data_IF_625554327954
#
_entry.id   IF_625554327954
#
_cell.length_a   1.000
_cell.length_b   1.000
_cell.length_c   1.000
_cell.angle_alpha   90.00
_cell.angle_beta   90.00
_cell.angle_gamma   90.00
#
_symmetry.space_group_name_H-M   'P 1'
#
loop_
_entity.id
_entity.type
_entity.pdbx_description
1 polymer ?
#
# COMPACT_ATOMS: atom_id res chain seq x y z
N UNK A 1 10.83 -63.84 0.97
CA UNK A 1 10.88 -63.61 2.33
C UNK A 1 11.81 -62.86 2.13
N UNK A 2 11.21 -61.43 2.67
CA UNK A 2 11.29 -60.07 3.85
C UNK A 2 12.29 -60.36 4.38
N UNK A 3 13.08 -59.59 4.45
CA UNK A 3 13.19 -58.14 5.52
C UNK A 3 13.32 -56.71 4.79
N UNK A 4 13.11 -55.81 4.96
CA UNK A 4 13.20 -54.72 4.87
C UNK A 4 14.23 -53.92 6.32
N UNK A 5 15.38 -53.04 5.55
CA UNK A 5 15.53 -51.72 6.42
C UNK A 5 15.58 -50.62 6.05
N UNK A 6 14.80 -49.61 6.19
CA UNK A 6 14.83 -48.35 5.84
C UNK A 6 15.80 -47.43 5.67
N UNK A 7 16.25 -46.68 4.80
CA UNK A 7 17.02 -45.18 5.42
C UNK A 7 16.10 -44.22 5.79
N UNK A 8 16.68 -43.42 7.36
CA UNK A 8 16.18 -42.54 7.97
C UNK A 8 16.80 -41.44 7.60
N UNK A 9 16.28 -40.63 6.25
CA UNK A 9 17.28 -39.34 6.24
C UNK A 9 15.65 -37.95 6.42
N UNK A 10 16.17 -37.72 7.90
CA UNK A 10 15.54 -36.62 8.10
C UNK A 10 15.66 -35.41 7.07
N UNK A 11 14.15 -35.17 6.71
CA UNK A 11 14.33 -33.97 5.71
C UNK A 11 14.73 -32.57 6.97
N UNK A 12 15.68 -32.41 7.01
CA UNK A 12 15.59 -30.69 7.51
C UNK A 12 15.08 -30.27 6.20
N UNK A 13 13.85 -29.46 7.03
CA UNK A 13 13.16 -28.14 6.23
C UNK A 13 13.92 -27.35 6.54
N UNK A 14 14.66 -26.78 5.49
CA UNK A 14 15.29 -25.53 5.57
C UNK A 14 14.55 -24.42 5.64
N UNK A 15 14.55 -23.60 6.50
CA UNK A 15 14.01 -22.61 6.93
C UNK A 15 14.83 -21.57 5.86
N UNK A 16 13.52 -21.03 4.72
CA UNK A 16 13.80 -20.20 4.01
C UNK A 16 14.24 -18.85 4.74
N UNK A 17 15.29 -18.66 4.94
CA UNK A 17 15.54 -16.93 5.48
C UNK A 17 15.66 -15.87 4.63
N UNK A 18 14.42 -15.16 4.71
CA UNK A 18 14.31 -13.82 3.58
C UNK A 18 15.36 -13.32 2.97
N UNK A 19 15.59 -13.52 1.30
CA UNK A 19 16.52 -12.84 0.44
C UNK A 19 16.52 -11.38 0.54
N UNK A 20 17.47 -10.85 1.80
CA UNK A 20 17.67 -9.65 1.49
C UNK A 20 18.38 -9.27 0.21
N UNK A 21 17.64 -8.45 -0.42
CA UNK A 21 18.34 -7.87 -1.78
C UNK A 21 18.87 -6.62 -1.10
N UNK A 22 19.95 -6.37 -1.08
CA UNK A 22 21.45 -5.24 -0.63
C UNK A 22 20.95 -4.14 -1.48
N UNK A 23 19.48 -3.69 -1.81
CA UNK A 23 19.59 -2.30 -1.94
C UNK A 23 19.29 -1.31 -0.75
N UNK A 24 19.65 0.09 -0.87
CA UNK A 24 19.50 1.26 0.41
C UNK A 24 18.43 0.50 1.10
N UNK A 25 18.92 -0.01 2.67
CA UNK A 25 18.16 -0.10 3.03
C UNK A 25 17.30 1.34 4.38
N UNK A 26 17.63 2.17 3.73
CA UNK A 26 16.86 3.51 4.16
C UNK A 26 16.72 4.50 3.06
N UNK A 27 16.08 5.94 3.27
CA UNK A 27 16.41 7.12 2.50
C UNK A 27 15.69 7.85 3.42
N UNK A 28 16.13 8.86 2.85
CA UNK A 28 15.53 10.59 3.59
C UNK A 28 14.36 11.11 3.13
N UNK A 29 12.93 11.13 3.42
CA UNK A 29 11.87 11.93 2.83
C UNK A 29 12.14 13.10 2.05
N UNK A 30 11.62 13.29 1.26
CA UNK A 30 11.14 14.30 0.05
C UNK A 30 10.97 15.27 0.29
N UNK A 31 9.92 14.99 1.43
CA UNK A 31 8.82 16.00 1.70
C UNK A 31 8.78 16.10 3.01
N UNK A 32 8.82 15.27 4.23
CA UNK A 32 8.85 15.57 5.63
C UNK A 32 11.14 15.58 5.95
N UNK A 33 11.66 15.08 5.50
CA UNK A 33 12.96 15.01 5.66
C UNK A 33 13.36 13.78 6.43
N UNK A 34 12.28 13.34 7.44
CA UNK A 34 12.99 11.89 7.85
C UNK A 34 13.56 11.09 7.24
N UNK A 35 14.14 10.46 7.82
CA UNK A 35 14.97 8.78 7.61
C UNK A 35 13.90 7.56 7.87
N UNK A 36 13.56 7.30 6.91
CA UNK A 36 12.82 5.90 6.98
C UNK A 36 13.68 4.72 6.16
N UNK A 37 13.48 3.89 7.30
CA UNK A 37 14.07 2.16 7.15
C UNK A 37 12.95 1.30 5.49
N UNK A 38 13.89 1.00 5.80
CA UNK A 38 13.09 -0.07 3.92
C UNK A 38 13.25 -1.80 4.34
N UNK A 39 13.98 -2.11 5.62
CA UNK A 39 13.81 -3.18 6.25
C UNK A 39 12.41 -3.93 6.37
N UNK A 40 12.61 -5.20 5.60
CA UNK A 40 10.88 -5.58 5.36
C UNK A 40 10.40 -6.30 6.82
N UNK A 41 10.85 -6.23 8.14
CA UNK A 41 10.74 -6.77 9.44
C UNK A 41 10.31 -5.37 9.65
N UNK A 42 10.36 -4.16 9.46
CA UNK A 42 10.05 -3.15 10.14
C UNK A 42 8.97 -2.49 9.34
N UNK A 43 8.90 -2.49 7.87
CA UNK A 43 8.10 -1.83 6.85
C UNK A 43 7.09 -2.91 6.65
N UNK A 44 7.10 -4.35 7.03
CA UNK A 44 6.11 -5.24 6.32
C UNK A 44 5.68 -5.33 4.78
N UNK A 45 6.56 -4.92 4.04
CA UNK A 45 6.86 -5.18 2.77
C UNK A 45 8.59 -5.21 2.02
N UNK A 46 8.03 -5.53 0.79
CA UNK A 46 9.82 -5.98 0.26
C UNK A 46 10.32 -4.49 -0.29
N UNK A 47 9.76 -3.93 -0.68
CA UNK A 47 9.84 -2.64 -1.33
C UNK A 47 8.93 -1.25 -1.10
N UNK A 48 9.80 -0.21 0.14
CA UNK A 48 8.86 0.73 0.20
C UNK A 48 9.55 1.69 -0.67
N UNK A 49 8.36 2.68 -1.24
CA UNK A 49 9.21 3.33 -1.86
C UNK A 49 8.25 5.04 -1.37
N UNK A 50 7.68 4.78 0.08
CA UNK A 50 7.41 6.43 0.41
C UNK A 50 7.31 5.95 1.38
N UNK A 51 7.42 7.42 2.45
CA UNK A 51 7.57 7.42 4.21
C UNK A 51 6.27 7.17 4.44
N UNK A 52 6.79 6.39 5.84
CA UNK A 52 5.11 5.71 6.37
C UNK A 52 4.62 7.07 7.24
N UNK A 53 5.71 8.12 7.58
CA UNK A 53 4.71 9.16 8.52
C UNK A 53 3.79 10.05 7.91
N UNK A 54 4.73 10.55 6.10
CA UNK A 54 3.56 11.90 5.48
C UNK A 54 3.20 11.21 4.05
N UNK A 55 3.36 9.45 3.89
CA UNK A 55 3.22 8.59 2.71
C UNK A 55 3.60 9.40 1.22
N UNK A 56 4.46 10.46 1.57
CA UNK A 56 5.11 11.21 -0.15
C UNK A 56 6.39 10.12 -0.37
N UNK A 57 6.45 10.24 -1.62
CA UNK A 57 7.17 9.07 -2.04
C UNK A 57 8.01 9.92 -3.37
N UNK A 58 9.10 9.63 -4.08
CA UNK A 58 10.11 10.04 -5.23
C UNK A 58 9.92 9.05 -6.26
N UNK A 59 9.65 10.01 -7.48
CA UNK A 59 9.57 9.16 -8.77
C UNK A 59 11.12 8.59 -9.18
N UNK A 60 11.29 7.24 -8.77
CA UNK A 60 12.58 6.91 -9.23
C UNK A 60 12.58 5.77 -10.32
N UNK A 61 11.30 5.19 -10.67
CA UNK A 61 11.23 3.93 -11.87
C UNK A 61 10.50 5.01 -12.85
N UNK A 62 11.27 4.41 -13.92
CA UNK A 62 10.98 4.77 -15.42
C UNK A 62 10.00 4.03 -16.08
N UNK A 63 10.42 2.67 -16.64
CA UNK A 63 9.32 1.68 -17.54
C UNK A 63 8.95 0.02 -16.33
N UNK A 64 10.03 -0.53 -15.46
CA UNK A 64 9.39 -1.00 -14.49
C UNK A 64 9.69 -0.71 -13.04
N UNK A 65 8.91 -1.48 -12.14
CA UNK A 65 8.86 -1.34 -10.94
C UNK A 65 10.24 -1.63 -10.15
N UNK A 66 10.80 -0.83 -9.70
CA UNK A 66 12.64 -0.86 -8.91
C UNK A 66 13.76 -0.97 -10.20
N UNK A 67 13.29 -0.46 -11.22
CA UNK A 67 14.14 0.03 -12.00
C UNK A 67 15.32 1.15 -11.30
N UNK A 68 14.64 1.74 -10.98
CA UNK A 68 14.95 3.18 -10.39
C UNK A 68 15.82 3.70 -11.60
N UNK A 69 15.20 3.95 -12.53
CA UNK A 69 15.99 4.78 -14.31
C UNK A 69 15.27 6.12 -14.52
N UNK A 70 14.35 6.47 -13.55
CA UNK A 70 13.45 7.73 -14.08
C UNK A 70 14.53 8.98 -13.80
N UNK A 71 14.58 9.65 -14.75
CA UNK A 71 15.15 11.25 -14.62
C UNK A 71 14.28 12.01 -14.39
N UNK A 72 13.22 12.07 -13.64
CA UNK A 72 12.32 13.24 -13.30
C UNK A 72 12.43 13.52 -12.16
N UNK A 73 13.09 12.29 -10.97
CA UNK A 73 12.88 12.44 -9.44
C UNK A 73 12.32 13.12 -8.54
N UNK A 74 11.37 13.95 -9.47
CA UNK A 74 10.40 15.06 -8.80
C UNK A 74 9.56 13.90 -7.57
N UNK A 75 8.92 14.60 -6.52
CA UNK A 75 8.28 14.46 -5.13
C UNK A 75 6.68 13.46 -5.99
N UNK A 76 6.38 12.34 -5.64
CA UNK A 76 5.16 12.24 -5.43
C UNK A 76 3.82 12.50 -4.45
N UNK A 77 2.85 13.36 -4.79
CA UNK A 77 1.83 13.30 -3.75
C UNK A 77 1.08 11.97 -3.59
N UNK A 78 1.14 11.55 -2.51
CA UNK A 78 -0.51 10.72 -1.85
C UNK A 78 -1.45 11.48 -2.33
N UNK A 79 -2.50 10.98 -3.43
CA UNK A 79 -4.02 11.49 -4.15
C UNK A 79 -4.99 10.76 -3.72
N UNK A 80 -4.85 9.27 -3.18
CA UNK A 80 -6.38 9.19 -2.96
C UNK A 80 -5.88 7.66 -2.90
N UNK A 81 -6.49 6.55 -2.77
CA UNK A 81 -6.87 5.10 -2.10
C UNK A 81 -7.45 4.75 -3.39
N UNK A 82 -6.79 3.52 -3.79
CA UNK A 82 -7.36 2.43 -4.88
C UNK A 82 -7.41 0.74 -4.31
N UNK A 83 -8.37 -0.27 -4.66
CA UNK A 83 -7.68 -1.90 -4.60
C UNK A 83 -7.19 -1.82 -5.20
N UNK A 84 -6.20 -3.15 -5.17
CA UNK A 84 -5.32 -3.63 -6.22
C UNK A 84 -6.59 -4.79 -7.02
N UNK A 85 -6.66 -4.44 -8.70
CA UNK A 85 -7.11 -5.35 -9.25
C UNK A 85 -6.82 -6.69 -9.58
N UNK A 86 -7.97 -7.55 -9.01
CA UNK A 86 -7.55 -9.11 -8.85
C UNK A 86 -7.54 -9.34 -10.39
N UNK A 87 -6.61 -10.43 -10.89
CA UNK A 87 -6.96 -11.02 -12.20
C UNK A 87 -7.71 -12.43 -12.61
N UNK A 88 -8.12 -12.58 -11.16
CA UNK A 88 -9.24 -13.81 -11.05
C UNK A 88 -10.93 -12.85 -11.17
N UNK A 89 -11.24 -13.73 -12.36
CA UNK A 89 -12.67 -12.62 -13.15
C UNK A 89 -14.04 -12.90 -12.07
N UNK A 90 -13.72 -13.60 -11.00
CA UNK A 90 -14.72 -14.07 -10.03
C UNK A 90 -14.60 -12.89 -9.04
N UNK A 91 -13.39 -12.15 -8.84
CA UNK A 91 -13.13 -11.37 -7.60
C UNK A 91 -14.74 -10.15 -7.55
N UNK A 92 -14.91 -10.10 -6.76
CA UNK A 92 -15.56 -8.08 -6.96
C UNK A 92 -14.44 -7.18 -7.05
N UNK A 93 -15.06 -6.25 -7.58
CA UNK A 93 -14.39 -4.91 -7.94
C UNK A 93 -13.36 -4.34 -7.01
N UNK A 94 -13.50 -4.54 -5.83
CA UNK A 94 -13.00 -4.18 -4.67
C UNK A 94 -12.67 -5.20 -3.52
N UNK A 95 -12.45 -6.08 -4.00
CA UNK A 95 -11.71 -8.00 -3.30
C UNK A 95 -10.06 -7.29 -2.88
N UNK A 96 -9.54 -6.57 -3.81
CA UNK A 96 -8.16 -6.23 -3.81
C UNK A 96 -7.52 -5.91 -2.45
N UNK A 97 -6.23 -5.89 -2.31
CA UNK A 97 -5.82 -5.07 -1.37
C UNK A 97 -5.83 -3.28 -1.51
N UNK A 98 -5.67 -3.10 -0.36
CA UNK A 98 -5.91 -1.51 -0.48
C UNK A 98 -4.57 -1.40 -0.76
N UNK A 99 -4.37 0.11 -1.73
CA UNK A 99 -3.23 0.53 -2.03
C UNK A 99 -3.70 1.87 -1.82
N UNK A 100 -1.80 2.70 -1.64
CA UNK A 100 -1.96 4.26 -2.10
C UNK A 100 -1.60 4.81 -3.56
N UNK A 101 -2.51 5.94 -4.38
CA UNK A 101 -2.34 6.90 -5.07
C UNK A 101 -1.46 7.50 -5.15
N UNK A 102 -0.35 7.34 -6.18
CA UNK A 102 0.51 8.69 -6.44
C UNK A 102 1.21 9.30 -7.04
N UNK A 103 0.88 10.51 -7.09
CA UNK A 103 1.14 11.40 -8.83
C UNK A 103 2.41 12.49 -8.62
N UNK A 104 3.11 12.32 -9.81
CA UNK A 104 4.41 12.54 -9.88
C UNK A 104 4.01 14.57 -10.18
N UNK A 105 4.66 15.08 -9.49
CA UNK A 105 4.28 16.30 -9.22
C UNK A 105 4.98 16.47 -10.47
N UNK A 106 5.85 16.72 -10.72
CA UNK A 106 6.96 17.09 -11.97
C UNK A 106 6.74 16.52 -13.48
N UNK A 107 5.81 15.27 -13.97
CA UNK A 107 5.76 14.46 -15.00
C UNK A 107 4.26 14.11 -15.10
N UNK A 108 3.29 14.29 -13.72
CA UNK A 108 2.37 13.64 -13.44
C UNK A 108 2.03 11.99 -13.74
N UNK A 109 3.15 11.52 -13.79
CA UNK A 109 2.76 9.98 -13.40
C UNK A 109 2.02 9.48 -12.74
N UNK A 110 1.03 8.49 -12.65
CA UNK A 110 0.27 7.72 -11.51
C UNK A 110 1.11 6.94 -11.89
N UNK A 111 1.06 6.33 -10.17
CA UNK A 111 1.64 5.03 -9.86
C UNK A 111 0.54 4.19 -8.49
N UNK A 112 0.70 3.16 -8.27
CA UNK A 112 -0.14 2.53 -7.21
C UNK A 112 1.04 2.11 -6.52
N UNK A 113 0.79 1.90 -4.95
CA UNK A 113 1.98 1.69 -3.95
C UNK A 113 1.30 0.77 -2.87
N UNK A 114 1.76 -0.08 -2.57
CA UNK A 114 1.26 -0.87 -1.54
C UNK A 114 1.68 -0.60 -0.22
N UNK A 115 0.65 -0.28 0.91
CA UNK A 115 0.45 0.03 2.18
C UNK A 115 1.72 -0.96 2.99
N UNK A 116 2.65 -0.01 3.63
CA UNK A 116 3.16 -0.58 4.66
C UNK A 116 2.49 -0.49 5.86
N UNK A 117 3.20 -2.31 6.82
CA UNK A 117 2.51 -2.24 7.92
C UNK A 117 2.75 -1.27 8.89
N UNK A 118 4.12 -0.60 8.79
CA UNK A 118 4.23 0.66 9.93
C UNK A 118 3.94 2.29 9.36
N UNK A 119 2.85 2.11 7.87
CA UNK A 119 2.31 3.21 7.78
C UNK A 119 1.37 3.90 8.70
N UNK A 120 1.47 4.95 8.66
CA UNK A 120 0.36 6.02 9.43
C UNK A 120 -1.30 5.82 9.08
N UNK A 121 -2.19 5.21 9.56
CA UNK A 121 -2.87 4.63 9.27
C UNK A 121 -3.94 5.94 9.66
N UNK A 122 -3.72 6.98 10.19
CA UNK A 122 -4.56 7.95 10.22
C UNK A 122 -4.05 9.30 8.99
N UNK A 123 -2.97 9.01 8.54
CA UNK A 123 -2.60 9.78 7.95
C UNK A 123 -2.88 9.32 6.43
N UNK A 124 -2.49 7.50 6.40
CA UNK A 124 -3.79 7.42 4.94
C UNK A 124 -5.25 7.22 4.95
N UNK A 125 -6.03 7.39 6.26
CA UNK A 125 -7.62 8.53 6.10
C UNK A 125 -7.48 9.62 6.13
N UNK A 126 -6.70 10.58 6.26
CA UNK A 126 -7.01 11.83 5.80
C UNK A 126 -6.77 12.24 4.22
N UNK A 127 -5.74 11.46 3.57
CA UNK A 127 -5.92 11.34 2.05
C UNK A 127 -6.83 10.76 1.71
N UNK A 128 -7.64 9.45 2.01
CA UNK A 128 -9.03 9.17 1.83
C UNK A 128 -10.31 10.11 1.83
N UNK A 129 -10.30 11.02 2.91
CA UNK A 129 -11.36 11.52 3.10
C UNK A 129 -11.22 12.87 2.43
N UNK A 130 -10.14 13.23 2.51
CA UNK A 130 -9.33 14.56 1.29
C UNK A 130 -9.93 14.39 -0.21
N UNK A 131 -9.70 13.07 -0.59
CA UNK A 131 -9.79 12.44 -2.36
C UNK A 131 -11.25 12.21 -1.77
N UNK A 132 -12.02 12.25 -1.38
CA UNK A 132 -13.60 12.10 -1.55
C UNK A 132 -14.40 13.39 -2.13
N UNK A 133 -13.45 14.38 -1.94
CA UNK A 133 -13.92 15.45 -1.86
C UNK A 133 -13.07 15.94 -3.67
N UNK A 134 -12.37 14.99 -4.29
CA UNK A 134 -11.71 15.77 -5.53
C UNK A 134 -12.72 15.61 -6.73
N UNK A 135 -12.21 16.82 -7.35
CA UNK A 135 -12.73 17.24 -8.62
C UNK A 135 -12.84 16.27 -10.09
N UNK A 136 -13.87 16.82 -10.40
CA UNK A 136 -14.08 15.56 -11.95
C UNK A 136 -12.59 15.44 -12.51
N UNK A 137 -12.03 16.59 -12.26
CA UNK A 137 -10.66 16.54 -13.31
C UNK A 137 -9.28 15.59 -12.50
N UNK A 138 -9.61 15.29 -11.28
CA UNK A 138 -8.91 13.79 -11.01
C UNK A 138 -9.06 12.89 -11.36
N UNK A 139 -10.39 12.40 -11.37
CA UNK A 139 -10.94 11.57 -12.53
C UNK A 139 -10.49 11.27 -13.52
N UNK A 140 -10.78 12.07 -14.33
CA UNK A 140 -10.33 12.12 -15.95
C UNK A 140 -8.68 11.86 -15.82
N UNK A 141 -8.06 12.08 -15.25
CA UNK A 141 -6.22 12.06 -14.46
C UNK A 141 -5.70 10.19 -14.51
N UNK A 142 -6.70 9.71 -13.47
CA UNK A 142 -6.71 8.61 -13.05
C UNK A 142 -6.84 7.30 -14.58
N UNK A 143 -8.21 7.50 -15.24
CA UNK A 143 -8.82 6.77 -16.64
C UNK A 143 -7.82 6.55 -17.05
N UNK A 144 -6.62 6.88 -17.75
CA UNK A 144 -6.03 6.61 -19.01
C UNK A 144 -4.71 5.47 -17.90
N UNK A 145 -4.80 5.43 -16.40
CA UNK A 145 -4.20 4.42 -15.71
C UNK A 145 -4.34 3.31 -15.59
N UNK A 146 -5.78 3.43 -15.56
CA UNK A 146 -6.75 2.04 -15.39
C UNK A 146 -6.61 2.33 -14.00
N UNK A 147 -6.83 2.56 -12.83
CA UNK A 147 -6.91 3.33 -12.07
C UNK A 147 -8.11 3.79 -11.31
N UNK A 148 -8.41 2.70 -10.34
CA UNK A 148 -10.03 3.29 -9.95
C UNK A 148 -9.86 4.01 -8.68
N UNK A 149 -10.33 5.35 -8.74
CA UNK A 149 -9.92 5.93 -7.03
C UNK A 149 -11.33 5.26 -5.77
N UNK A 150 -10.74 5.24 -4.95
CA UNK A 150 -12.13 4.89 -4.14
C UNK A 150 -12.37 6.22 -3.49
N UNK A 151 -14.22 6.07 -3.31
CA UNK A 151 -15.05 7.21 -2.94
C UNK A 151 -15.06 7.04 -1.97
N UNK A 152 -16.63 8.09 -1.38
CA UNK A 152 -16.86 7.95 -0.29
C UNK A 152 -17.90 7.27 0.12
N UNK A 153 -18.89 6.42 -1.27
CA UNK A 153 -19.05 5.02 -1.06
C UNK A 153 -18.63 4.05 -0.57
N UNK A 154 -17.00 4.26 -0.80
CA UNK A 154 -16.10 3.34 -0.40
C UNK A 154 -15.86 3.44 0.97
N UNK A 155 -16.01 4.49 2.10
CA UNK A 155 -15.74 4.58 3.17
C UNK A 155 -15.88 3.52 4.38
N UNK A 156 -16.83 2.84 4.24
CA UNK A 156 -16.79 1.56 5.34
C UNK A 156 -15.82 0.36 4.94
N UNK A 157 -15.71 0.42 3.81
CA UNK A 157 -14.34 -0.97 3.26
C UNK A 157 -12.67 0.26 4.03
N UNK A 158 -12.70 1.20 3.83
CA UNK A 158 -11.54 1.58 3.72
C UNK A 158 -11.39 1.86 5.13
N UNK A 159 -12.36 1.96 5.92
CA UNK A 159 -12.53 1.86 7.92
C UNK A 159 -12.18 0.57 8.27
N UNK A 160 -13.07 -0.57 7.83
CA UNK A 160 -12.77 -1.99 8.01
C UNK A 160 -11.60 -2.32 7.69
N UNK A 161 -10.42 -1.71 6.59
CA UNK A 161 -9.30 -2.18 6.17
C UNK A 161 -8.22 -1.53 7.33
N UNK A 162 -8.29 -0.40 7.48
CA UNK A 162 -7.52 0.19 7.72
C UNK A 162 -7.66 -0.12 9.74
N UNK A 163 -8.54 -0.14 9.98
CA UNK A 163 -9.26 0.11 11.96
C UNK A 163 -9.65 -1.78 12.32
N UNK A 164 -9.81 -2.78 11.25
CA UNK A 164 -11.10 -3.69 11.53
C UNK A 164 -12.19 -3.11 11.84
N UNK A 165 -12.94 -4.30 12.47
CA UNK A 165 -14.44 -4.31 12.63
C UNK A 165 -14.54 -3.25 13.95
N UNK A 166 -13.93 -3.65 14.71
CA UNK A 166 -14.19 -3.16 15.97
C UNK A 166 -14.53 -1.46 16.19
N UNK A 167 -14.28 -0.98 15.77
CA UNK A 167 -14.72 0.78 15.49
C UNK A 167 -16.27 1.00 15.14
N UNK A 168 -16.92 0.40 14.43
CA UNK A 168 -18.13 0.53 14.08
C UNK A 168 -19.03 0.79 15.10
N UNK A 169 -19.06 0.01 16.17
CA UNK A 169 -20.20 -0.22 17.10
C UNK A 169 -20.26 1.14 17.91
N UNK A 170 -19.15 1.70 17.82
CA UNK A 170 -18.60 2.99 18.56
C UNK A 170 -19.83 4.12 18.55
N UNK A 171 -20.36 4.48 16.96
CA UNK A 171 -20.87 5.44 16.97
C UNK A 171 -22.59 4.90 16.71
N UNK A 172 -23.13 3.41 17.21
CA UNK A 172 -24.54 3.10 17.60
C UNK A 172 -24.77 3.02 18.79
N UNK A 173 -23.38 3.12 19.90
CA UNK A 173 -23.78 3.25 20.96
C UNK A 173 -24.20 5.07 21.75
N UNK A 174 -23.65 5.57 21.02
CA UNK A 174 -23.73 6.95 21.90
C UNK A 174 -25.02 7.88 21.67
N UNK A 175 -25.62 6.88 20.57
CA UNK A 175 -26.93 7.65 20.20
C UNK A 175 -28.00 6.73 21.16
N UNK A 176 -27.78 5.60 22.49
CA UNK A 176 -28.86 5.05 23.10
C UNK A 176 -29.00 5.60 24.58
N UNK A 177 -28.04 6.62 24.37
CA UNK A 177 -27.73 7.14 25.80
C UNK A 177 -28.19 8.96 25.80
N UNK A 178 -28.71 9.27 24.94
CA UNK A 178 -29.30 10.62 25.12
C UNK A 178 -30.98 10.88 24.79
N UNK A 179 -31.83 9.55 25.62
CA UNK A 179 -32.85 9.99 25.99
C UNK A 179 -33.01 10.23 27.46
#
# INVERSE_FOLDING_TARGET
MSYSRNSNTRSQSRIRLPRIRSGEQEFKCVQCHQYVTCMPVVAGVQNRNHCPACLWSRHMDWLEAGDRLSNCRAPMQPIGLTTKRSKNKYARERDGELMLIHRCSGCAKIVINRIGGDDSTAAIFEIFDSSCDSDVLLYAELDPSGVSLLTADDRDLVQRRLFGEILIDVEHEFMVFAE
#
